data_IF_813557574756
#
_entry.id   IF_813557574756
#
_cell.length_a   1.000
_cell.length_b   1.000
_cell.length_c   1.000
_cell.angle_alpha   90.00
_cell.angle_beta   90.00
_cell.angle_gamma   90.00
#
_symmetry.space_group_name_H-M   'P 1'
#
loop_
_entity.id
_entity.type
_entity.pdbx_description
1 polymer ?
#
# COMPACT_ATOMS: atom_id res chain seq x y z
N UNK A 1 -32.87 -27.46 36.62
CA UNK A 1 -31.54 -27.11 36.74
C UNK A 1 -31.29 -27.35 35.12
N UNK A 2 -31.59 -27.73 34.02
CA UNK A 2 -31.47 -28.24 32.48
C UNK A 2 -31.34 -26.62 31.86
N UNK A 3 -31.61 -25.65 32.10
CA UNK A 3 -32.41 -24.19 31.31
C UNK A 3 -30.95 -23.31 31.36
N UNK A 4 -29.82 -23.48 33.11
CA UNK A 4 -29.06 -22.66 32.62
C UNK A 4 -27.81 -22.96 32.27
N UNK A 5 -27.62 -24.28 31.90
CA UNK A 5 -26.59 -24.42 31.04
C UNK A 5 -26.96 -23.91 28.99
N UNK A 6 -28.01 -24.40 28.96
CA UNK A 6 -28.16 -24.16 27.76
C UNK A 6 -27.92 -22.35 27.26
N UNK A 7 -28.87 -21.51 28.66
CA UNK A 7 -28.66 -20.18 28.10
C UNK A 7 -27.34 -19.91 28.20
N UNK A 8 -26.22 -20.47 28.83
CA UNK A 8 -24.96 -20.36 29.38
C UNK A 8 -24.47 -20.41 27.54
N UNK A 9 -24.54 -21.71 27.35
CA UNK A 9 -24.26 -22.07 25.88
C UNK A 9 -24.82 -20.68 25.23
N UNK A 10 -25.92 -20.38 24.99
CA UNK A 10 -26.22 -19.22 24.09
C UNK A 10 -25.85 -18.09 24.15
N UNK A 11 -25.36 -17.62 25.32
CA UNK A 11 -24.30 -16.53 25.26
C UNK A 11 -22.99 -16.33 25.18
N UNK A 12 -22.66 -17.66 25.04
CA UNK A 12 -21.27 -17.64 25.11
C UNK A 12 -21.14 -18.12 23.30
N UNK A 13 -21.79 -18.52 22.50
CA UNK A 13 -22.23 -18.15 21.11
C UNK A 13 -22.43 -16.83 20.32
N UNK A 14 -23.11 -16.65 21.45
CA UNK A 14 -23.42 -14.98 20.94
C UNK A 14 -22.31 -13.91 21.39
N UNK A 15 -21.61 -14.49 22.06
CA UNK A 15 -20.12 -13.51 22.52
C UNK A 15 -18.99 -13.42 21.56
N UNK A 16 -19.18 -15.00 20.63
CA UNK A 16 -18.21 -15.48 20.02
C UNK A 16 -18.23 -15.14 18.60
N UNK A 17 -19.69 -15.19 18.23
CA UNK A 17 -19.72 -14.14 16.81
C UNK A 17 -19.94 -12.34 16.92
N UNK A 18 -19.64 -11.83 18.25
CA UNK A 18 -19.44 -10.35 18.41
C UNK A 18 -17.68 -10.37 18.51
N UNK A 19 -17.18 -11.66 18.46
CA UNK A 19 -15.83 -11.61 18.19
C UNK A 19 -14.99 -11.72 16.64
N UNK A 20 -16.19 -11.99 15.73
CA UNK A 20 -15.66 -12.07 14.62
C UNK A 20 -14.98 -11.01 13.93
N UNK A 21 -13.79 -11.20 13.49
CA UNK A 21 -12.25 -10.64 13.67
C UNK A 21 -13.01 -10.45 11.82
N UNK A 22 -12.89 -9.24 11.30
CA UNK A 22 -12.88 -8.71 9.98
C UNK A 22 -11.57 -9.64 9.36
N UNK A 23 -11.77 -10.46 9.03
CA UNK A 23 -9.91 -10.59 8.08
C UNK A 23 -9.99 -9.50 6.90
N UNK A 24 -9.05 -9.06 7.36
CA UNK A 24 -8.42 -7.72 6.31
C UNK A 24 -7.97 -8.26 5.18
N UNK A 25 -8.85 -7.77 4.44
CA UNK A 25 -9.06 -8.65 2.98
C UNK A 25 -7.49 -8.02 2.47
N UNK A 26 -6.41 -8.87 1.91
CA UNK A 26 -5.20 -8.67 1.48
C UNK A 26 -5.47 -7.67 -0.06
N UNK A 27 -7.05 -7.29 -0.42
CA UNK A 27 -7.28 -6.09 -1.26
C UNK A 27 -6.73 -4.79 -1.55
N UNK A 28 -6.25 -4.84 0.27
CA UNK A 28 -5.99 -3.13 0.40
C UNK A 28 -4.40 -2.83 0.25
N UNK A 29 -3.74 -4.14 0.02
CA UNK A 29 -2.25 -4.08 -0.59
C UNK A 29 -2.20 -4.26 -1.72
N UNK A 30 -2.45 -2.52 -2.21
CA UNK A 30 -1.83 -2.28 -3.59
C UNK A 30 -0.76 -1.45 -3.21
N UNK A 31 0.68 -1.94 -3.34
CA UNK A 31 1.66 -0.83 -2.73
C UNK A 31 2.15 0.12 -4.19
N UNK A 32 1.16 -0.07 -5.16
CA UNK A 32 0.91 1.00 -6.30
C UNK A 32 -0.35 1.72 -6.51
N UNK A 33 -0.19 3.54 -6.25
CA UNK A 33 -1.14 4.12 -6.99
C UNK A 33 -0.96 4.16 -8.31
N UNK A 34 -1.80 4.52 -9.57
CA UNK A 34 -1.37 5.53 -10.84
C UNK A 34 -2.15 6.90 -10.18
N UNK A 35 -0.91 7.15 -10.41
CA UNK A 35 -0.75 9.13 -10.28
C UNK A 35 -1.49 9.71 -11.45
N UNK A 36 -1.14 9.12 -12.52
CA UNK A 36 -1.74 9.81 -13.51
C UNK A 36 -1.52 8.88 -15.11
N UNK A 37 -2.22 9.66 -15.85
CA UNK A 37 -2.10 8.84 -17.24
C UNK A 37 -2.12 9.99 -18.23
N UNK A 38 -0.91 9.93 -19.27
CA UNK A 38 -0.83 11.26 -20.11
C UNK A 38 -0.49 10.61 -21.83
N UNK A 39 -1.01 11.23 -22.72
CA UNK A 39 -0.60 11.15 -24.11
C UNK A 39 0.62 11.29 -24.36
N UNK A 40 1.86 11.50 -23.37
CA UNK A 40 2.70 12.39 -24.31
C UNK A 40 3.86 11.30 -24.63
N UNK A 41 4.40 11.90 -25.57
CA UNK A 41 5.51 10.72 -25.60
C UNK A 41 6.51 10.17 -24.15
N UNK A 42 6.73 8.74 -24.38
CA UNK A 42 7.59 8.35 -22.87
C UNK A 42 8.59 8.98 -22.46
N UNK A 43 9.68 8.95 -22.95
CA UNK A 43 10.77 10.03 -22.51
C UNK A 43 10.38 11.32 -21.71
N UNK A 44 9.80 12.06 -22.75
CA UNK A 44 9.24 13.28 -21.94
C UNK A 44 8.65 12.54 -20.85
N UNK A 45 7.81 12.05 -20.50
CA UNK A 45 6.66 11.74 -19.42
C UNK A 45 7.71 11.09 -18.25
N UNK A 46 8.75 10.27 -18.62
CA UNK A 46 10.09 10.35 -17.85
C UNK A 46 10.65 11.24 -16.89
N UNK A 47 11.28 11.89 -18.22
CA UNK A 47 11.88 13.60 -17.79
C UNK A 47 11.09 13.98 -16.43
N UNK A 48 9.76 14.23 -17.41
CA UNK A 48 8.74 15.18 -16.48
C UNK A 48 8.36 14.65 -14.95
N UNK A 49 8.67 13.35 -14.88
CA UNK A 49 7.92 12.80 -13.83
C UNK A 49 9.19 12.88 -12.63
N UNK A 50 10.48 12.58 -13.32
CA UNK A 50 11.78 12.71 -12.84
C UNK A 50 11.68 14.32 -12.14
N UNK A 51 11.73 15.18 -12.95
CA UNK A 51 11.54 16.70 -12.63
C UNK A 51 10.38 16.98 -10.96
N UNK A 52 9.76 16.38 -11.44
CA UNK A 52 8.15 16.68 -10.41
C UNK A 52 8.74 16.07 -8.89
N UNK A 53 9.34 14.69 -9.00
CA UNK A 53 10.03 13.99 -7.96
C UNK A 53 10.86 14.69 -7.24
N UNK A 54 11.68 15.27 -7.87
CA UNK A 54 13.08 16.06 -7.11
C UNK A 54 12.46 17.09 -6.87
N UNK A 55 11.69 18.14 -7.29
CA UNK A 55 10.74 19.34 -6.60
C UNK A 55 10.10 18.95 -5.89
N UNK A 56 9.31 18.33 -5.44
CA UNK A 56 9.01 17.54 -4.57
C UNK A 56 9.53 16.88 -3.34
N UNK A 57 11.08 17.35 -3.29
CA UNK A 57 11.88 16.89 -2.19
C UNK A 57 12.16 15.12 -2.11
N UNK A 58 11.97 14.41 -3.22
CA UNK A 58 12.51 13.20 -3.53
C UNK A 58 13.76 13.39 -3.93
N UNK A 59 15.02 12.05 -3.44
CA UNK A 59 15.60 12.06 -4.36
C UNK A 59 15.57 10.53 -5.26
N UNK A 60 16.48 10.50 -6.26
CA UNK A 60 16.23 9.64 -6.97
C UNK A 60 17.59 8.66 -6.74
N UNK A 61 17.27 7.22 -5.91
CA UNK A 61 18.44 7.15 -5.91
C UNK A 61 18.56 5.19 -6.63
N UNK A 62 17.78 5.28 -7.92
CA UNK A 62 17.60 3.92 -8.83
C UNK A 62 17.21 4.13 -9.89
N UNK A 63 17.71 3.92 -11.24
CA UNK A 63 16.75 3.36 -12.79
C UNK A 63 16.37 2.43 -12.72
N UNK A 64 15.44 1.81 -13.55
CA UNK A 64 15.77 0.69 -14.20
C UNK A 64 14.63 0.29 -15.28
N UNK A 65 15.25 -0.07 -16.25
CA UNK A 65 13.77 -0.30 -17.57
C UNK A 65 13.99 -1.86 -18.02
N UNK A 66 13.00 -2.06 -17.56
CA UNK A 66 13.27 -3.80 -17.46
C UNK A 66 12.68 -4.14 -19.21
N UNK A 67 11.94 -3.39 -19.49
CA UNK A 67 11.56 -3.51 -21.76
C UNK A 67 11.81 -2.31 -22.00
N UNK A 68 11.34 -2.10 -23.32
CA UNK A 68 11.41 -0.52 -24.14
C UNK A 68 10.02 -0.54 -23.77
N UNK A 69 9.70 0.60 -23.60
CA UNK A 69 8.78 1.94 -23.17
C UNK A 69 8.05 1.45 -21.64
N UNK A 70 8.97 0.67 -20.40
CA UNK A 70 9.03 0.96 -19.25
C UNK A 70 9.95 1.67 -18.43
N UNK A 71 9.94 2.17 -17.53
CA UNK A 71 10.98 2.96 -16.64
C UNK A 71 10.31 2.62 -14.94
N UNK A 72 11.31 2.27 -14.44
CA UNK A 72 11.08 1.90 -13.18
C UNK A 72 12.37 2.96 -12.04
N UNK A 73 11.49 3.94 -11.50
CA UNK A 73 12.16 4.93 -10.79
C UNK A 73 12.23 5.26 -9.31
N UNK A 74 13.49 4.81 -8.70
CA UNK A 74 13.22 4.08 -7.49
C UNK A 74 13.94 5.46 -6.67
N UNK A 75 12.57 6.13 -5.89
CA UNK A 75 12.96 7.66 -5.32
C UNK A 75 13.03 7.08 -3.31
N UNK A 76 13.26 7.82 -2.61
CA UNK A 76 13.70 8.47 -1.20
C UNK A 76 13.94 9.74 -0.66
N UNK A 77 13.86 9.90 0.36
CA UNK A 77 13.96 10.71 1.19
C UNK A 77 14.54 10.58 2.58
N UNK A 78 15.75 11.89 3.03
CA UNK A 78 16.20 11.52 4.20
C UNK A 78 15.20 10.92 5.34
N UNK A 79 13.96 11.92 5.44
CA UNK A 79 12.92 11.04 6.40
C UNK A 79 12.40 9.70 6.38
N UNK A 80 12.39 9.31 4.93
CA UNK A 80 12.47 8.12 4.51
C UNK A 80 13.18 6.75 5.10
N UNK A 81 14.65 7.33 4.77
CA UNK A 81 16.14 6.87 5.07
C UNK A 81 15.75 6.41 6.75
N UNK A 82 15.52 7.72 7.44
CA UNK A 82 15.47 7.65 9.00
C UNK A 82 14.68 6.96 9.33
N UNK A 83 13.07 6.72 8.99
CA UNK A 83 12.15 5.78 9.22
C UNK A 83 12.76 4.22 8.96
N UNK A 84 13.21 4.09 7.94
CA UNK A 84 13.74 2.43 8.21
C UNK A 84 14.59 1.78 8.64
N UNK A 85 15.56 2.78 9.15
CA UNK A 85 16.10 2.71 9.94
C UNK A 85 16.20 2.14 11.39
N UNK A 86 14.59 2.29 11.59
CA UNK A 86 14.32 2.20 13.19
C UNK A 86 13.64 0.87 13.01
#
# INVERSE_FOLDING_TARGET
MKTTALQRAGILIALFFLFSFNAWSAENLKPFMLVASNTTDFNTAVESTKNKLQSGGFDIVGEYSPYAGAEVIVVSSDELKASAAK
#
